data_IF_654598912400
#
_entry.id   IF_654598912400
#
_cell.length_a   1.000
_cell.length_b   1.000
_cell.length_c   1.000
_cell.angle_alpha   90.00
_cell.angle_beta   90.00
_cell.angle_gamma   90.00
#
_symmetry.space_group_name_H-M   'P 1'
#
loop_
_entity.id
_entity.type
_entity.pdbx_description
1 polymer ?
#
# COMPACT_ATOMS: atom_id res chain seq x y z
N UNK A 1 27.04 -16.27 -1.32
CA UNK A 1 26.25 -15.05 -1.04
C UNK A 1 24.97 -15.09 -1.65
N UNK A 2 23.39 -15.39 -1.46
CA UNK A 2 22.41 -15.38 -2.24
C UNK A 2 21.78 -13.95 -2.73
N UNK A 3 22.15 -13.92 -3.71
CA UNK A 3 22.05 -12.16 -4.89
C UNK A 3 20.87 -12.21 -4.38
N UNK A 4 19.92 -11.72 -3.63
CA UNK A 4 18.23 -11.05 -3.24
C UNK A 4 18.51 -10.45 -4.87
N UNK A 5 17.20 -10.68 -5.67
CA UNK A 5 17.25 -9.57 -6.82
C UNK A 5 16.24 -8.89 -6.06
N UNK A 6 16.56 -7.33 -5.86
CA UNK A 6 15.69 -6.56 -4.91
C UNK A 6 14.97 -5.73 -6.25
N UNK A 7 13.92 -5.94 -5.91
CA UNK A 7 13.25 -5.09 -6.66
C UNK A 7 12.47 -3.13 -5.68
N UNK A 8 14.19 -3.59 -4.88
CA UNK A 8 14.05 -2.07 -4.34
C UNK A 8 14.89 -0.95 -4.26
N UNK A 9 15.92 -1.45 -6.06
CA UNK A 9 16.54 -0.17 -6.26
C UNK A 9 15.86 0.85 -6.99
N UNK A 10 14.61 0.66 -7.59
CA UNK A 10 13.67 1.20 -8.79
C UNK A 10 13.88 3.16 -8.34
N UNK A 11 13.86 3.22 -6.91
CA UNK A 11 14.01 4.53 -6.10
C UNK A 11 12.28 4.97 -5.74
N UNK A 12 11.58 4.53 -6.97
CA UNK A 12 9.72 4.41 -6.46
C UNK A 12 9.55 4.61 -5.21
N UNK A 13 10.12 3.35 -3.85
CA UNK A 13 9.61 3.88 -2.61
C UNK A 13 10.22 4.17 -1.71
N UNK A 14 10.06 4.98 -0.01
CA UNK A 14 10.69 4.35 0.89
C UNK A 14 11.47 3.50 1.17
N UNK A 15 12.76 3.13 1.48
CA UNK A 15 13.47 2.21 2.03
C UNK A 15 12.76 0.98 3.01
N UNK A 16 11.85 1.88 3.82
CA UNK A 16 10.78 1.09 4.86
C UNK A 16 9.81 0.06 4.05
N UNK A 17 9.47 1.00 3.25
CA UNK A 17 8.11 0.11 2.32
C UNK A 17 8.87 -0.83 1.57
N UNK A 18 9.87 -0.71 0.62
CA UNK A 18 10.97 -1.51 0.14
C UNK A 18 10.86 -2.95 0.69
N UNK A 19 11.74 -2.61 2.25
CA UNK A 19 11.49 -3.64 2.64
C UNK A 19 10.87 -4.58 3.48
N UNK A 20 9.61 -4.09 3.54
CA UNK A 20 8.16 -4.83 4.18
C UNK A 20 7.65 -5.75 2.83
N UNK A 21 8.32 -4.85 1.62
CA UNK A 21 7.56 -6.14 0.43
C UNK A 21 8.40 -7.03 -0.10
N UNK A 22 9.75 -7.19 0.08
CA UNK A 22 10.81 -7.69 0.36
C UNK A 22 10.66 -8.67 1.18
N UNK A 23 10.87 -8.43 2.64
CA UNK A 23 10.56 -9.72 4.34
C UNK A 23 8.91 -10.45 3.82
N UNK A 24 7.93 -9.79 3.35
CA UNK A 24 6.66 -10.41 3.33
C UNK A 24 6.47 -12.03 2.90
N UNK A 25 6.43 -12.99 3.03
CA UNK A 25 6.04 -13.74 2.91
C UNK A 25 4.47 -14.05 2.35
N UNK A 26 3.45 -13.24 2.77
CA UNK A 26 1.85 -12.89 2.14
C UNK A 26 1.70 -12.21 1.01
N UNK A 27 0.54 -12.10 0.61
CA UNK A 27 0.19 -11.02 -0.30
C UNK A 27 -0.18 -9.94 0.66
N UNK A 28 0.36 -8.56 0.54
CA UNK A 28 0.25 -7.52 1.49
C UNK A 28 -1.61 -6.77 0.74
N UNK A 29 -2.06 -7.78 -0.10
CA UNK A 29 -3.56 -7.36 -0.17
C UNK A 29 -4.23 -8.58 0.40
N UNK A 30 -4.11 -9.46 -0.03
CA UNK A 30 -5.32 -10.88 0.17
C UNK A 30 -4.52 -11.86 0.99
N UNK A 31 -3.42 -11.62 1.67
CA UNK A 31 -2.98 -12.50 2.50
C UNK A 31 -2.60 -14.09 2.19
N UNK A 32 -2.75 -14.26 1.10
CA UNK A 32 -2.12 -15.62 0.24
C UNK A 32 -0.70 -15.39 0.23
N UNK A 33 0.17 -17.00 0.57
CA UNK A 33 1.05 -17.35 0.35
C UNK A 33 2.02 -17.46 -0.74
N UNK A 34 2.90 -16.07 -0.71
CA UNK A 34 3.78 -15.96 -1.63
C UNK A 34 4.77 -16.89 -2.46
N UNK A 35 5.76 -17.51 -1.14
CA UNK A 35 6.42 -19.14 -1.23
C UNK A 35 5.96 -19.54 -2.23
N UNK A 36 4.44 -20.12 -2.42
CA UNK A 36 3.68 -20.90 -3.54
C UNK A 36 3.94 -20.05 -4.73
N UNK A 37 3.66 -19.09 -5.04
CA UNK A 37 4.07 -18.49 -5.93
C UNK A 37 5.33 -17.80 -6.78
N UNK A 38 6.33 -18.39 -6.51
CA UNK A 38 7.49 -18.34 -7.17
C UNK A 38 7.82 -18.53 -8.41
N UNK A 39 8.27 -17.19 -9.34
CA UNK A 39 7.84 -16.93 -10.45
C UNK A 39 9.28 -17.93 -11.34
N UNK A 40 9.18 -18.90 -12.41
CA UNK A 40 10.35 -19.46 -12.53
C UNK A 40 11.41 -19.15 -12.48
N UNK A 41 11.55 -17.94 -12.76
CA UNK A 41 13.02 -16.71 -13.02
C UNK A 41 13.48 -16.52 -11.46
N UNK A 42 12.97 -17.43 -10.59
CA UNK A 42 13.31 -17.12 -9.12
C UNK A 42 13.23 -15.46 -8.49
N UNK A 43 12.26 -14.76 -8.93
CA UNK A 43 12.51 -13.05 -8.90
C UNK A 43 11.18 -13.40 -7.93
N UNK A 44 10.77 -13.34 -6.62
CA UNK A 44 9.84 -12.97 -5.45
C UNK A 44 8.96 -11.64 -6.32
N UNK A 45 7.56 -12.34 -6.59
CA UNK A 45 6.48 -11.09 -6.86
C UNK A 45 6.49 -9.95 -5.44
N UNK A 46 6.39 -8.68 -5.89
CA UNK A 46 6.85 -7.82 -5.57
C UNK A 46 5.97 -7.16 -3.79
N UNK A 47 5.86 -8.15 -3.34
CA UNK A 47 4.59 -8.58 -2.00
C UNK A 47 3.38 -8.63 -2.49
N UNK A 48 3.03 -8.87 -3.55
CA UNK A 48 1.39 -9.22 -4.06
C UNK A 48 1.49 -10.47 -5.15
N UNK A 49 0.20 -11.40 -4.72
CA UNK A 49 -0.11 -12.35 -5.67
C UNK A 49 -0.48 -12.16 -7.45
N UNK A 50 -0.92 -10.92 -7.54
CA UNK A 50 -1.22 -10.43 -8.66
C UNK A 50 -0.85 -8.59 -8.87
N UNK A 51 -1.19 -7.85 -9.93
CA UNK A 51 -1.19 -6.63 -10.29
C UNK A 51 -2.68 -6.21 -9.77
N UNK A 52 -3.26 -7.25 -9.56
CA UNK A 52 -5.13 -6.70 -9.17
C UNK A 52 -5.02 -6.36 -7.75
N UNK A 53 -3.91 -6.89 -7.19
CA UNK A 53 -4.10 -6.88 -5.23
C UNK A 53 -2.98 -6.21 -5.29
N UNK A 54 -1.58 -5.43 -5.98
CA UNK A 54 -0.91 -4.59 -6.19
C UNK A 54 -1.81 -3.12 -6.42
N UNK A 55 -3.18 -3.16 -7.07
CA UNK A 55 -3.87 -2.56 -7.40
C UNK A 55 -4.91 -2.08 -6.45
N UNK A 56 -5.07 -2.68 -5.59
CA UNK A 56 -6.45 -2.94 -4.80
C UNK A 56 -5.82 -2.40 -3.33
N UNK A 57 -4.44 -2.42 -2.98
CA UNK A 57 -3.86 -2.58 -2.00
C UNK A 57 -2.48 -1.91 -2.03
N UNK A 58 -2.16 -0.99 -2.73
CA UNK A 58 -0.29 -0.19 -3.32
C UNK A 58 0.58 -0.33 -1.61
N UNK A 59 1.42 -0.69 -1.77
CA UNK A 59 3.07 -0.44 -0.98
C UNK A 59 2.69 0.58 0.08
N UNK A 60 2.77 1.41 -0.07
CA UNK A 60 2.41 2.68 0.65
C UNK A 60 1.35 2.56 1.25
N UNK A 61 -0.22 2.27 0.95
CA UNK A 61 -1.25 1.93 1.77
C UNK A 61 -0.93 0.78 2.87
N UNK A 62 -0.56 -0.53 2.37
CA UNK A 62 -0.44 -1.31 3.21
C UNK A 62 0.86 -0.97 3.99
N UNK A 63 1.71 -0.81 3.52
CA UNK A 63 2.87 0.21 4.98
C UNK A 63 1.67 1.47 5.93
N UNK A 64 1.02 2.04 5.69
CA UNK A 64 0.65 2.94 6.48
C UNK A 64 -0.18 1.92 7.41
N UNK A 65 -0.95 0.90 6.86
CA UNK A 65 -1.98 -0.14 7.39
C UNK A 65 -1.16 -0.49 8.88
N UNK A 66 0.28 -1.16 8.63
CA UNK A 66 1.49 -1.49 9.31
C UNK A 66 1.56 -0.60 10.41
N UNK A 67 1.79 0.48 9.72
CA UNK A 67 2.42 1.40 10.37
C UNK A 67 1.20 1.87 12.10
N UNK A 68 -0.16 2.13 10.97
CA UNK A 68 -0.67 2.81 11.75
C UNK A 68 -1.62 1.75 12.94
N UNK A 69 -1.64 0.37 12.92
CA UNK A 69 -2.10 -1.00 13.11
C UNK A 69 -3.60 -1.07 12.98
N UNK A 70 -3.92 -0.43 11.62
CA UNK A 70 -5.33 -0.03 11.44
C UNK A 70 -5.85 -0.16 9.72
N UNK A 71 -6.89 -0.79 9.67
CA UNK A 71 -7.35 -0.85 8.51
C UNK A 71 -7.17 0.34 7.45
N UNK A 72 -7.24 0.15 6.20
CA UNK A 72 -7.09 1.30 5.01
C UNK A 72 -7.32 2.25 5.63
N UNK A 73 -9.41 1.79 5.16
CA UNK A 73 -10.28 3.17 5.69
C UNK A 73 -10.12 4.13 6.79
N UNK A 74 -9.77 2.94 8.30
CA UNK A 74 -9.57 4.09 9.08
C UNK A 74 -8.15 4.91 9.26
N UNK A 75 -7.03 4.53 8.53
CA UNK A 75 -5.91 4.85 8.41
C UNK A 75 -6.16 6.36 7.75
N UNK A 76 -7.01 6.32 6.52
CA UNK A 76 -7.44 7.29 4.85
C UNK A 76 -8.48 8.31 6.22
N UNK A 77 -9.27 7.91 6.94
CA UNK A 77 -10.46 8.74 7.46
C UNK A 77 -9.22 9.51 8.62
N UNK A 78 -8.22 8.94 9.05
CA UNK A 78 -7.51 9.52 10.37
C UNK A 78 -6.25 10.77 9.64
N UNK A 79 -6.04 10.51 8.15
CA UNK A 79 -5.08 11.58 7.70
C UNK A 79 -5.85 12.66 7.46
N UNK A 80 -7.00 11.91 6.89
CA UNK A 80 -7.77 13.51 6.57
C UNK A 80 -8.64 14.60 7.84
N UNK A 81 -8.74 13.49 8.75
CA UNK A 81 -9.27 14.51 9.65
C UNK A 81 -8.12 15.33 10.63
N UNK A 82 -6.76 14.41 10.63
CA UNK A 82 -5.64 15.15 10.84
C UNK A 82 -5.27 16.60 10.24
N UNK A 83 -6.30 17.13 9.25
CA UNK A 83 -5.80 18.00 8.71
C UNK A 83 -5.39 18.12 7.30
N UNK A 84 -5.14 17.06 6.83
CA UNK A 84 -3.93 17.00 5.67
C UNK A 84 -5.80 16.79 4.68
N UNK A 85 -5.14 17.93 3.46
CA UNK A 85 -6.16 17.42 1.94
C UNK A 85 -6.20 16.36 1.07
N UNK A 86 -7.33 15.65 0.54
CA UNK A 86 -7.37 14.90 -0.25
C UNK A 86 -6.06 14.88 -0.86
N UNK A 87 -5.23 15.80 -1.44
CA UNK A 87 -3.91 15.94 -2.32
C UNK A 87 -3.46 14.83 -1.45
N UNK A 88 -2.75 15.82 -0.63
CA UNK A 88 -1.76 15.20 0.83
C UNK A 88 -2.08 14.13 0.66
N UNK A 89 -2.92 13.60 1.05
CA UNK A 89 -3.63 11.75 1.88
C UNK A 89 -3.11 10.76 0.24
N UNK A 90 -3.48 11.48 -0.74
CA UNK A 90 -2.95 10.68 -1.85
C UNK A 90 -1.42 10.76 -2.60
N UNK A 91 -1.25 11.35 -2.44
CA UNK A 91 0.62 11.60 -2.51
C UNK A 91 1.28 10.96 -1.22
N UNK A 92 0.87 11.01 -0.02
CA UNK A 92 1.90 10.10 0.52
C UNK A 92 1.21 8.58 0.66
N UNK A 93 0.10 8.16 0.20
CA UNK A 93 -0.12 6.65 -0.26
C UNK A 93 0.44 6.33 -1.49
N UNK A 94 1.19 7.52 -2.09
CA UNK A 94 1.60 6.85 -3.49
C UNK A 94 0.57 6.95 -4.61
N UNK A 95 -0.37 7.58 -4.55
CA UNK A 95 -1.84 7.24 -5.73
C UNK A 95 -2.27 8.36 -5.79
N UNK A 96 -2.73 8.53 -7.45
CA UNK A 96 -3.48 9.64 -8.13
C UNK A 96 -4.28 9.90 -7.46
N UNK A 97 -4.38 11.67 -7.42
CA UNK A 97 -6.06 11.92 -7.07
C UNK A 97 -7.24 11.20 -7.60
N UNK A 98 -7.61 11.14 -8.32
CA UNK A 98 -8.65 10.52 -9.22
C UNK A 98 -8.99 8.95 -8.62
N UNK A 99 -8.30 8.67 -8.28
CA UNK A 99 -7.81 7.02 -8.29
C UNK A 99 -7.94 7.08 -6.51
N UNK A 100 -7.46 8.03 -5.71
CA UNK A 100 -8.17 8.09 -4.08
C UNK A 100 -9.32 8.27 -3.88
N UNK A 101 -10.41 9.33 -4.79
CA UNK A 101 -11.78 9.18 -5.18
C UNK A 101 -12.40 8.39 -5.30
N UNK A 102 -11.26 7.38 -6.05
CA UNK A 102 -12.06 6.00 -6.05
C UNK A 102 -12.25 5.22 -4.99
N UNK A 103 -11.15 4.90 -4.04
CA UNK A 103 -11.56 4.92 -3.06
C UNK A 103 -11.88 5.03 -2.17
N UNK A 104 -12.03 6.13 -2.06
CA UNK A 104 -13.20 6.95 -0.73
C UNK A 104 -14.29 6.16 -1.22
N UNK A 105 -14.92 6.30 -2.16
CA UNK A 105 -16.48 6.21 -2.77
C UNK A 105 -16.60 4.86 -2.05
N UNK A 106 -15.75 3.72 -3.00
CA UNK A 106 -15.41 2.20 -2.61
C UNK A 106 -15.41 2.26 -1.11
N UNK A 107 -15.23 2.93 -0.37
CA UNK A 107 -14.72 2.73 1.24
C UNK A 107 -16.26 3.29 1.93
N UNK A 108 -17.11 4.08 1.40
CA UNK A 108 -17.72 5.30 1.84
C UNK A 108 -17.05 5.95 2.71
N UNK A 109 -16.19 6.58 2.46
CA UNK A 109 -15.47 7.47 3.16
C UNK A 109 -16.20 8.74 2.74
N UNK A 110 -16.79 9.52 3.63
CA UNK A 110 -17.21 11.09 3.48
C UNK A 110 -16.53 11.75 4.43
N UNK A 111 -15.71 13.06 3.53
CA UNK A 111 -15.36 14.26 4.39
C UNK A 111 -16.08 14.73 4.90
N UNK A 112 -16.48 14.70 6.33
CA UNK A 112 -16.50 15.68 6.92
C UNK A 112 -16.40 16.96 7.37
N UNK A 113 -16.43 17.87 7.06
CA UNK A 113 -15.70 18.64 7.52
C UNK A 113 -16.72 19.24 8.73
N UNK A 114 -15.76 19.50 9.92
CA UNK A 114 -16.27 19.66 11.37
C UNK A 114 -16.03 20.77 11.57
N UNK A 115 -17.02 21.95 11.21
CA UNK A 115 -16.76 23.58 11.70
C UNK A 115 -16.84 23.44 13.26
N UNK A 116 -15.73 23.68 14.28
CA UNK A 116 -15.57 23.89 15.33
C UNK A 116 -15.29 25.22 15.79
#
# INVERSE_FOLDING_TARGET
>A
MKRSTTYAADGKYPPEVQQMMAETTRCLNCGKILSLLQRKDGRRNRGYCTLECYFAKPPKLAYAEKEYGAAAKEVILKMLNDGASVVATAERLGISKPRFYDWMRKMNIKKKVVWG
#
